data_IF_898847478348
#
_entry.id   IF_898847478348
#
_cell.length_a   1.000
_cell.length_b   1.000
_cell.length_c   1.000
_cell.angle_alpha   90.00
_cell.angle_beta   90.00
_cell.angle_gamma   90.00
#
_symmetry.space_group_name_H-M   'P 1'
#
loop_
_entity.id
_entity.type
_entity.pdbx_description
1 polymer ?
#
# COMPACT_ATOMS: atom_id res chain seq x y z
N UNK A 1 5.31 2.18 -14.62
CA UNK A 1 4.73 1.79 -12.78
C UNK A 1 3.47 0.72 -13.11
N UNK A 2 4.09 -0.65 -12.38
CA UNK A 2 3.26 -1.68 -12.45
C UNK A 2 2.17 -1.77 -11.14
N UNK A 3 2.33 -0.95 -10.21
CA UNK A 3 1.59 -1.03 -9.24
C UNK A 3 1.03 -0.04 -8.63
N UNK A 4 0.06 0.36 -8.12
CA UNK A 4 -0.32 1.16 -6.79
C UNK A 4 -0.57 0.57 -5.91
N UNK A 5 0.38 0.50 -4.86
CA UNK A 5 0.22 0.08 -3.42
C UNK A 5 -0.39 1.40 -2.66
N UNK A 6 -1.38 0.93 -2.49
CA UNK A 6 -2.61 1.60 -1.87
C UNK A 6 -2.62 1.37 0.21
N UNK A 7 -2.62 2.98 0.25
CA UNK A 7 -2.42 2.39 2.15
C UNK A 7 -3.98 3.28 2.27
N UNK A 8 -5.39 2.94 2.92
CA UNK A 8 -6.03 4.17 3.46
C UNK A 8 -5.32 4.07 4.80
N UNK A 9 -5.75 5.24 5.40
CA UNK A 9 -5.37 5.67 7.21
C UNK A 9 -5.98 6.76 7.86
N UNK A 10 -6.44 6.26 8.83
CA UNK A 10 -6.97 7.66 10.35
C UNK A 10 -6.21 7.35 11.34
N UNK A 11 -5.60 8.39 11.45
CA UNK A 11 -4.83 7.87 12.95
C UNK A 11 -3.96 6.90 13.31
N UNK A 12 -2.77 6.72 12.55
CA UNK A 12 -1.79 5.70 12.10
C UNK A 12 -0.88 6.05 11.90
N UNK A 13 -0.35 7.20 12.89
CA UNK A 13 1.72 7.75 12.58
C UNK A 13 2.16 6.75 13.27
N UNK A 14 1.98 5.82 14.17
CA UNK A 14 3.18 4.91 14.80
C UNK A 14 3.37 3.58 13.71
N UNK A 15 1.92 3.42 13.46
CA UNK A 15 1.68 1.73 12.94
C UNK A 15 2.62 2.21 11.20
N UNK A 16 2.60 3.40 10.50
CA UNK A 16 3.12 3.86 8.91
C UNK A 16 4.60 3.54 8.73
N UNK A 17 5.09 3.58 9.95
CA UNK A 17 6.65 3.46 10.08
C UNK A 17 7.10 2.45 9.40
N UNK A 18 6.06 1.05 10.16
CA UNK A 18 6.74 -0.20 9.39
C UNK A 18 6.42 -0.85 8.37
N UNK A 19 5.22 -0.16 7.82
CA UNK A 19 4.79 -0.59 6.04
C UNK A 19 5.62 0.40 5.56
N UNK A 20 5.89 1.48 5.57
CA UNK A 20 6.97 2.35 5.07
C UNK A 20 8.44 1.37 4.54
N UNK A 21 8.95 1.17 6.17
CA UNK A 21 10.06 0.17 6.25
C UNK A 21 10.09 -1.03 5.30
N UNK A 22 9.27 -1.61 5.36
CA UNK A 22 9.06 -2.70 4.83
C UNK A 22 8.48 -2.62 2.96
N UNK A 23 8.13 -1.15 2.63
CA UNK A 23 8.12 -0.95 1.50
C UNK A 23 9.55 -0.60 0.52
N UNK A 24 10.09 0.17 1.52
CA UNK A 24 11.58 0.23 1.10
C UNK A 24 12.67 -0.88 0.92
N UNK A 25 12.07 -2.11 1.97
CA UNK A 25 12.92 -3.27 1.64
C UNK A 25 12.25 -4.20 0.30
N UNK A 26 11.16 -3.89 -0.42
CA UNK A 26 10.99 -4.23 -1.36
C UNK A 26 11.96 -4.60 -2.74
N UNK A 27 11.85 -5.93 -3.55
CA UNK A 27 12.99 -6.29 -4.26
C UNK A 27 12.59 -5.81 -5.44
N UNK A 28 10.75 -5.69 -5.53
CA UNK A 28 10.38 -5.35 -7.04
C UNK A 28 10.07 -3.52 -6.59
N UNK A 29 10.49 -2.57 -7.87
CA UNK A 29 10.86 -0.77 -7.75
C UNK A 29 9.81 -0.56 -8.29
N UNK A 30 9.36 -0.89 -9.26
CA UNK A 30 8.19 -0.35 -10.41
C UNK A 30 7.39 0.05 -9.66
N UNK A 31 6.80 0.67 -8.80
CA UNK A 31 5.49 0.95 -8.31
C UNK A 31 5.28 2.52 -7.38
N UNK A 32 4.47 3.38 -7.41
CA UNK A 32 3.98 3.84 -6.54
C UNK A 32 3.18 3.82 -4.97
N UNK A 33 3.52 4.39 -3.76
CA UNK A 33 2.99 4.04 -2.86
C UNK A 33 1.55 5.28 -2.56
N UNK A 34 1.03 5.10 -3.05
CA UNK A 34 -0.68 6.24 -2.55
C UNK A 34 -0.91 5.73 -1.57
N UNK A 35 -1.05 6.54 -0.83
CA UNK A 35 -1.64 7.21 0.75
C UNK A 35 -2.52 7.95 0.58
N UNK A 36 -3.52 7.44 1.60
CA UNK A 36 -5.01 8.28 1.64
C UNK A 36 -5.56 8.18 2.83
N UNK A 37 -5.23 9.89 3.55
CA UNK A 37 -5.64 10.09 5.11
C UNK A 37 -7.03 10.52 5.24
N UNK A 38 -7.89 9.77 5.72
CA UNK A 38 -9.63 10.03 6.23
C UNK A 38 -9.38 10.51 7.59
N UNK A 39 -8.75 11.44 7.18
CA UNK A 39 -8.82 12.95 8.28
C UNK A 39 -8.27 12.66 9.79
N UNK A 40 -6.77 12.27 9.32
CA UNK A 40 -6.12 12.34 10.92
C UNK A 40 -5.56 13.27 11.61
N UNK A 41 -5.95 13.32 13.06
CA UNK A 41 -5.47 14.17 13.80
C UNK A 41 -4.40 14.06 14.72
N UNK A 42 -3.50 12.85 14.88
CA UNK A 42 -2.52 12.49 15.51
C UNK A 42 -0.87 12.85 14.98
N UNK A 43 -1.20 13.36 13.60
CA UNK A 43 -0.18 13.98 13.67
C UNK A 43 0.95 12.70 12.44
N UNK A 44 -0.17 12.20 11.79
CA UNK A 44 -0.18 11.26 10.47
C UNK A 44 0.24 12.26 9.40
N UNK A 45 -0.58 13.28 8.93
CA UNK A 45 0.31 14.19 7.76
C UNK A 45 1.54 14.68 7.81
N UNK A 46 2.17 14.99 8.74
CA UNK A 46 3.79 15.43 9.39
C UNK A 46 4.99 14.08 9.28
N UNK A 47 4.34 12.94 9.27
CA UNK A 47 5.21 11.57 10.09
C UNK A 47 5.08 11.25 7.81
N UNK A 48 4.42 11.51 7.62
CA UNK A 48 4.40 11.51 5.91
C UNK A 48 5.05 12.31 4.72
N UNK A 49 4.93 13.43 5.29
CA UNK A 49 6.32 14.66 5.05
C UNK A 49 7.09 14.27 5.27
N UNK A 50 7.80 13.71 6.36
CA UNK A 50 8.88 13.13 6.60
C UNK A 50 9.00 12.06 5.82
N UNK A 51 8.82 10.84 5.51
CA UNK A 51 8.87 10.16 3.80
C UNK A 51 9.56 10.46 3.20
N UNK A 52 8.32 10.90 2.71
CA UNK A 52 8.80 11.89 1.42
C UNK A 52 9.59 12.61 1.16
N UNK A 53 9.96 13.59 2.02
CA UNK A 53 11.28 14.15 2.42
C UNK A 53 12.64 13.47 2.37
N UNK A 54 12.56 11.69 2.69
CA UNK A 54 13.51 10.85 2.61
C UNK A 54 13.79 10.66 0.84
N UNK A 55 13.03 10.47 0.02
CA UNK A 55 12.80 10.54 -1.19
C UNK A 55 13.53 8.93 -1.42
N UNK A 56 13.48 8.07 -0.79
CA UNK A 56 13.19 6.60 -0.92
C UNK A 56 12.61 5.73 -1.97
N UNK A 57 10.91 6.52 -1.71
CA UNK A 57 10.40 5.97 -2.46
C UNK A 57 9.34 6.94 -3.26
N UNK A 58 8.70 6.57 -4.25
CA UNK A 58 7.55 7.62 -4.78
C UNK A 58 6.03 7.38 -4.19
N UNK A 59 6.17 8.63 -3.48
CA UNK A 59 4.94 8.66 -2.35
C UNK A 59 4.21 9.79 -2.99
N UNK A 60 2.45 9.46 -2.91
CA UNK A 60 1.33 10.44 -3.29
C UNK A 60 0.54 10.41 -1.80
N UNK A 61 0.60 11.69 -1.52
CA UNK A 61 -0.48 11.28 -0.13
C UNK A 61 -1.41 12.36 -0.60
N UNK A 62 -2.71 12.33 -0.11
CA UNK A 62 -3.75 13.00 -0.24
C UNK A 62 -4.47 12.95 1.42
N UNK A 63 -4.84 13.81 1.69
CA UNK A 63 -5.53 14.27 3.13
C UNK A 63 -7.24 14.60 2.70
N UNK A 64 -8.34 13.84 3.38
CA UNK A 64 -9.43 13.91 2.81
C UNK A 64 -10.33 14.25 4.10
N UNK A 65 -11.54 14.74 4.51
CA UNK A 65 -12.25 14.91 5.44
C UNK A 65 -12.68 13.33 5.73
N UNK A 66 -13.03 13.14 7.25
CA UNK A 66 -13.45 11.75 7.25
C UNK A 66 -14.16 11.59 7.05
N UNK A 67 -14.70 10.38 6.32
CA UNK A 67 -15.74 9.90 5.20
C UNK A 67 -15.66 8.23 5.62
N UNK A 68 -14.78 7.53 5.74
CA UNK A 68 -15.04 6.10 6.14
C UNK A 68 -14.01 5.40 5.07
N UNK A 69 -13.16 4.40 5.42
CA UNK A 69 -12.43 3.73 4.67
C UNK A 69 -12.64 3.27 3.13
N UNK A 70 -14.35 3.28 3.01
CA UNK A 70 -14.74 2.99 1.44
C UNK A 70 -14.68 4.03 0.87
N UNK A 71 -14.57 5.56 1.24
CA UNK A 71 -14.56 6.58 0.51
C UNK A 71 -12.95 6.94 0.17
N UNK A 72 -12.03 6.46 1.67
CA UNK A 72 -10.90 6.29 0.44
C UNK A 72 -10.35 5.54 -0.29
N UNK A 73 -10.75 4.21 -0.55
CA UNK A 73 -10.81 3.32 -1.30
C UNK A 73 -11.14 4.10 -2.79
N UNK A 74 -12.40 4.48 -3.02
CA UNK A 74 -13.09 4.93 -4.39
C UNK A 74 -12.40 6.09 -4.64
N UNK A 75 -11.47 7.03 -3.36
CA UNK A 75 -10.50 7.93 -3.82
C UNK A 75 -9.25 7.42 -4.35
N UNK A 76 -9.06 6.16 -3.24
CA UNK A 76 -7.52 5.88 -4.24
C UNK A 76 -7.68 5.09 -5.36
N UNK A 77 -8.39 4.43 -5.55
CA UNK A 77 -9.13 3.88 -6.88
C UNK A 77 -8.68 4.77 -8.27
N UNK A 78 -9.48 6.46 -7.76
CA UNK A 78 -9.30 7.48 -8.72
C UNK A 78 -8.17 7.83 -9.13
N UNK A 79 -7.21 8.15 -8.29
CA UNK A 79 -5.84 8.53 -7.92
C UNK A 79 -4.40 7.43 -8.10
N UNK A 80 -5.32 6.21 -8.75
CA UNK A 80 -3.98 5.44 -8.49
C UNK A 80 -3.19 5.91 -10.34
N UNK A 81 -2.46 5.11 -10.30
CA UNK A 81 -1.58 5.51 -11.68
C UNK A 81 -1.01 4.40 -11.96
N UNK A 82 -0.91 3.22 -11.53
CA UNK A 82 -0.48 1.75 -11.23
C UNK A 82 -1.44 0.93 -12.21
N UNK A 83 -0.77 -0.44 -13.06
CA UNK A 83 -1.85 -0.76 -13.53
C UNK A 83 -2.45 -1.96 -12.94
N UNK A 84 -1.99 -2.15 -11.48
CA UNK A 84 -2.60 -2.90 -10.38
C UNK A 84 -2.68 -2.05 -9.09
N UNK A 85 -4.04 -2.37 -8.64
CA UNK A 85 -4.15 -1.60 -7.82
C UNK A 85 -4.44 -2.42 -6.38
N UNK A 86 -3.32 -2.42 -5.11
CA UNK A 86 -3.31 -3.24 -4.31
C UNK A 86 -3.25 -2.75 -2.52
N UNK A 87 -4.12 -2.59 -1.83
CA UNK A 87 -4.33 -2.50 -0.56
C UNK A 87 -3.47 -3.10 0.30
N UNK A 88 -2.60 -2.53 0.81
CA UNK A 88 -1.86 -2.60 1.84
C UNK A 88 -2.34 -1.34 3.14
N UNK A 89 -2.92 -2.42 4.11
CA UNK A 89 -3.52 -1.80 5.45
C UNK A 89 -2.25 -0.73 6.21
N UNK A 90 -2.46 -0.04 6.97
CA UNK A 90 -1.73 0.58 7.92
C UNK A 90 -0.44 -0.16 8.80
N UNK A 91 -1.49 -0.78 9.59
CA UNK A 91 -1.06 -2.14 10.20
C UNK A 91 -0.08 -3.15 9.79
N UNK A 92 0.01 -3.53 8.68
CA UNK A 92 0.46 -4.70 7.84
C UNK A 92 1.89 -4.48 7.33
N UNK A 93 2.70 -5.54 6.91
CA UNK A 93 3.85 -5.09 6.31
C UNK A 93 4.09 -6.21 4.87
N UNK A 94 4.85 -5.60 4.25
CA UNK A 94 5.11 -7.16 3.34
C UNK A 94 6.22 -7.47 3.31
N UNK A 95 6.98 -9.02 3.49
CA UNK A 95 8.18 -9.41 2.96
C UNK A 95 8.81 -8.86 1.63
N UNK A 96 10.08 -8.83 1.84
CA UNK A 96 10.40 -8.38 0.79
C UNK A 96 10.53 -8.88 -0.54
N UNK A 97 9.52 -9.60 -0.78
CA UNK A 97 9.59 -10.75 -2.17
C UNK A 97 8.23 -10.59 -2.82
N UNK A 98 7.43 -9.84 -1.40
CA UNK A 98 6.16 -9.25 -1.86
C UNK A 98 5.71 -8.84 -3.34
N UNK A 99 5.87 -7.63 -3.13
CA UNK A 99 5.73 -7.29 -4.89
C UNK A 99 5.88 -7.90 -6.02
N UNK A 100 7.10 -8.66 -5.59
CA UNK A 100 7.44 -9.67 -6.96
C UNK A 100 6.84 -11.07 -7.38
N UNK A 101 6.67 -11.35 -5.84
CA UNK A 101 5.79 -12.91 -5.96
C UNK A 101 4.43 -12.12 -6.27
N UNK A 102 3.91 -11.24 -6.08
CA UNK A 102 2.21 -10.93 -6.88
C UNK A 102 2.76 -10.43 -8.18
N UNK A 103 3.65 -10.18 -8.91
CA UNK A 103 3.88 -9.67 -9.56
C UNK A 103 4.17 -11.52 -10.95
N UNK A 104 4.66 -12.21 -10.71
CA UNK A 104 5.03 -13.50 -10.91
C UNK A 104 3.77 -14.18 -11.56
N UNK A 105 3.29 -14.17 -10.02
CA UNK A 105 1.76 -15.11 -10.18
C UNK A 105 1.14 -14.41 -11.61
N UNK A 106 0.57 -12.97 -11.40
CA UNK A 106 -0.40 -12.08 -12.25
C UNK A 106 0.24 -11.91 -13.26
N UNK A 107 1.39 -12.66 -14.29
CA UNK A 107 1.85 -12.27 -15.56
C UNK A 107 1.63 -13.65 -16.04
N UNK A 108 1.57 -14.72 -14.74
CA UNK A 108 0.87 -16.29 -15.10
C UNK A 108 -0.34 -16.62 -15.25
N UNK A 109 -1.17 -15.95 -14.74
CA UNK A 109 -2.64 -15.93 -14.81
C UNK A 109 -3.29 -14.81 -15.25
N UNK A 110 -3.14 -13.64 -15.87
CA UNK A 110 -3.77 -12.33 -16.02
C UNK A 110 -4.58 -12.86 -17.81
N UNK A 111 -4.26 -13.58 -18.45
CA UNK A 111 -4.87 -14.18 -19.45
C UNK A 111 -6.18 -15.71 -19.54
N UNK A 112 -6.14 -15.85 -18.05
CA UNK A 112 -7.45 -16.77 -17.75
C UNK A 112 -8.53 -16.06 -16.94
N UNK A 113 -9.77 -16.38 -17.67
CA UNK A 113 -10.80 -15.57 -17.65
C UNK A 113 -11.31 -17.15 -15.89
N UNK A 114 -11.22 -17.75 -16.00
CA UNK A 114 -11.67 -18.57 -15.09
C UNK A 114 -10.98 -17.88 -13.36
N UNK A 115 -9.99 -17.54 -13.12
CA UNK A 115 -9.38 -16.76 -11.93
C UNK A 115 -10.12 -14.94 -11.78
N UNK A 116 -11.03 -15.41 -10.86
CA UNK A 116 -11.31 -14.10 -10.49
C UNK A 116 -10.74 -13.15 -9.48
N UNK A 117 -9.56 -13.80 -8.85
CA UNK A 117 -8.73 -13.38 -7.82
C UNK A 117 -7.61 -14.20 -7.41
N UNK A 118 -6.89 -13.06 -6.76
CA UNK A 118 -5.74 -13.97 -5.93
C UNK A 118 -5.48 -13.69 -4.50
N UNK A 119 -5.10 -15.17 -3.73
CA UNK A 119 -5.04 -14.67 -2.18
C UNK A 119 -3.83 -14.87 -1.88
N UNK A 120 -3.29 -14.00 -0.85
CA UNK A 120 -1.57 -14.26 -0.75
C UNK A 120 -1.57 -14.73 0.79
N UNK A 121 -0.98 -15.67 1.57
CA UNK A 121 -1.00 -15.74 3.09
C UNK A 121 -0.18 -14.60 3.62
N UNK A 122 -0.87 -14.67 4.93
CA UNK A 122 -0.47 -13.23 5.54
C UNK A 122 -0.29 -14.47 7.01
N UNK A 123 1.07 -13.64 7.71
CA UNK A 123 1.24 -14.62 8.58
C UNK A 123 1.80 -13.23 9.81
N UNK A 124 1.74 -13.69 11.14
CA UNK A 124 1.85 -13.20 12.27
C UNK A 124 3.35 -13.07 12.23
N UNK A 125 4.26 -12.41 13.06
CA UNK A 125 5.69 -12.22 13.26
C UNK A 125 6.45 -13.48 13.90
N UNK A 126 5.15 -14.22 14.90
CA UNK A 126 5.28 -15.28 15.58
C UNK A 126 5.45 -16.34 14.81
N UNK A 127 4.95 -16.54 13.46
CA UNK A 127 5.10 -17.42 12.54
C UNK A 127 3.94 -17.92 12.34
N UNK A 128 2.60 -17.55 13.15
CA UNK A 128 1.40 -17.91 12.93
C UNK A 128 0.52 -17.33 11.91
N UNK A 129 -0.35 -18.58 11.41
CA UNK A 129 -1.22 -18.44 10.04
C UNK A 129 -2.28 -17.68 10.54
#
# INVERSE_FOLDING_TARGET
MKFTVFTPTFNRKELLGKLYTSLQNQTYRDFEWLIVDDGSTDGTEDRVKEFINEKKLDIRYFHTENGGKQRAYNFGVEKAEGELFICLDSDDEYVETGLETILKYWEKYEKNDEIAGMGYLSIYPDGKV
#
